data_IF_692345839480
#
_entry.id   IF_692345839480
#
_cell.length_a   1.000
_cell.length_b   1.000
_cell.length_c   1.000
_cell.angle_alpha   90.00
_cell.angle_beta   90.00
_cell.angle_gamma   90.00
#
_symmetry.space_group_name_H-M   'P 1'
#
loop_
_entity.id
_entity.type
_entity.pdbx_description
1 polymer ?
#
# COMPACT_ATOMS: atom_id res chain seq x y z
N UNK A 1 30.60 68.97 -62.39
CA UNK A 1 29.27 68.56 -62.29
C UNK A 1 28.57 67.33 -63.52
N UNK A 2 28.76 65.95 -63.20
CA UNK A 2 28.55 64.80 -63.94
C UNK A 2 26.81 64.76 -64.29
N UNK A 3 26.85 65.74 -65.15
CA UNK A 3 25.18 64.95 -65.63
C UNK A 3 25.01 64.35 -66.98
N UNK A 4 25.24 63.12 -66.35
CA UNK A 4 25.30 62.47 -67.29
C UNK A 4 24.14 61.25 -67.10
N UNK A 5 23.07 60.51 -67.62
CA UNK A 5 22.28 59.26 -67.59
C UNK A 5 22.73 58.41 -66.62
N UNK A 6 24.21 58.03 -66.57
CA UNK A 6 24.71 56.86 -65.55
C UNK A 6 24.92 57.26 -64.38
N UNK A 7 25.47 58.80 -63.70
CA UNK A 7 25.20 59.34 -62.50
C UNK A 7 23.89 58.86 -62.00
N UNK A 8 22.74 58.99 -62.75
CA UNK A 8 21.21 58.75 -61.84
C UNK A 8 20.67 57.82 -61.79
N UNK A 9 20.95 56.63 -62.60
CA UNK A 9 21.34 55.56 -62.82
C UNK A 9 21.77 54.53 -61.05
N UNK A 10 23.19 55.54 -60.98
CA UNK A 10 24.19 55.07 -60.19
C UNK A 10 23.84 55.12 -58.60
N UNK A 11 23.37 56.87 -58.04
CA UNK A 11 22.56 57.19 -57.45
C UNK A 11 21.04 56.58 -56.73
N UNK A 12 20.35 56.03 -57.73
CA UNK A 12 18.94 55.21 -57.63
C UNK A 12 19.79 54.04 -57.19
N UNK A 13 20.81 53.17 -57.67
CA UNK A 13 21.18 51.69 -57.38
C UNK A 13 21.86 51.64 -56.17
N UNK A 14 22.65 52.90 -55.51
CA UNK A 14 22.96 53.18 -54.37
C UNK A 14 21.90 53.63 -53.34
N UNK A 15 20.75 54.15 -53.58
CA UNK A 15 19.47 54.12 -52.71
C UNK A 15 19.23 52.70 -52.75
N UNK A 16 18.91 52.47 -53.57
CA UNK A 16 17.83 51.03 -53.42
C UNK A 16 18.94 50.06 -52.23
N UNK A 17 19.83 50.01 -52.55
CA UNK A 17 21.01 49.36 -52.24
C UNK A 17 21.67 49.78 -50.21
N UNK A 18 21.03 51.12 -50.47
CA UNK A 18 20.91 51.54 -48.70
C UNK A 18 19.55 50.76 -48.06
N UNK A 19 18.60 51.41 -48.61
CA UNK A 19 16.91 51.11 -48.23
C UNK A 19 16.62 49.38 -48.22
N UNK A 20 17.45 48.50 -49.06
CA UNK A 20 17.29 47.18 -49.09
C UNK A 20 18.42 46.39 -47.39
N UNK A 21 19.32 47.39 -47.62
CA UNK A 21 20.14 47.24 -46.24
C UNK A 21 20.18 47.45 -45.04
N UNK A 22 18.77 48.63 -45.01
CA UNK A 22 17.92 48.83 -43.92
C UNK A 22 16.90 48.22 -43.86
N UNK A 23 15.97 47.83 -44.60
CA UNK A 23 15.08 46.36 -44.61
C UNK A 23 15.80 45.06 -43.67
N UNK A 24 16.99 44.85 -44.24
CA UNK A 24 17.45 43.35 -44.23
C UNK A 24 17.95 43.86 -42.16
N UNK A 25 18.88 44.93 -41.70
CA UNK A 25 18.73 45.19 -40.31
C UNK A 25 17.93 45.78 -39.93
N UNK A 26 16.47 46.30 -39.95
CA UNK A 26 15.75 46.41 -39.16
C UNK A 26 14.65 45.23 -39.03
N UNK A 27 13.97 45.11 -40.01
CA UNK A 27 12.99 43.73 -40.16
C UNK A 27 13.34 42.41 -40.18
N UNK A 28 14.69 42.34 -40.01
CA UNK A 28 14.83 40.37 -40.31
C UNK A 28 15.19 40.58 -38.55
N UNK A 29 15.44 40.97 -37.75
CA UNK A 29 15.23 41.16 -36.42
C UNK A 29 14.11 41.08 -35.58
N UNK A 30 13.25 42.23 -36.06
CA UNK A 30 12.10 41.98 -35.47
C UNK A 30 11.13 40.63 -35.53
N UNK A 31 11.08 39.72 -37.10
CA UNK A 31 10.62 38.17 -37.20
C UNK A 31 11.40 37.81 -36.52
N UNK A 32 12.49 38.01 -35.90
CA UNK A 32 13.42 37.03 -35.37
C UNK A 32 12.80 37.01 -33.89
N UNK A 33 12.28 37.81 -33.00
CA UNK A 33 11.87 38.25 -32.17
C UNK A 33 10.42 38.01 -31.69
N UNK A 34 10.17 38.28 -32.51
CA UNK A 34 8.02 37.49 -33.40
C UNK A 34 8.45 35.98 -33.05
N UNK A 35 8.83 35.32 -33.65
CA UNK A 35 8.98 33.81 -33.58
C UNK A 35 9.44 32.94 -32.37
N UNK A 36 10.68 33.92 -31.70
CA UNK A 36 10.90 33.63 -30.36
C UNK A 36 10.12 32.99 -29.59
N UNK A 37 9.25 34.29 -29.41
CA UNK A 37 8.09 35.00 -28.39
C UNK A 37 6.99 33.99 -28.28
N UNK A 38 6.43 33.67 -29.73
CA UNK A 38 5.51 32.35 -29.84
C UNK A 38 5.86 31.34 -29.66
N UNK A 39 7.50 30.84 -29.88
CA UNK A 39 8.22 29.71 -29.75
C UNK A 39 7.99 29.29 -28.13
N UNK A 40 8.02 30.09 -27.16
CA UNK A 40 8.21 29.92 -25.61
C UNK A 40 6.51 29.89 -25.38
N UNK A 41 5.86 30.65 -25.97
CA UNK A 41 4.01 30.58 -25.32
C UNK A 41 3.75 29.30 -25.51
N UNK A 42 4.15 28.76 -27.01
CA UNK A 42 3.44 27.19 -27.49
C UNK A 42 4.31 26.69 -26.41
N UNK A 43 5.18 25.90 -25.92
CA UNK A 43 6.41 25.60 -25.17
C UNK A 43 5.62 25.33 -23.57
N UNK A 44 5.07 26.76 -23.29
CA UNK A 44 4.32 27.03 -21.94
C UNK A 44 3.32 26.25 -22.18
N UNK A 45 2.19 26.22 -23.24
CA UNK A 45 1.46 25.78 -23.24
C UNK A 45 1.06 24.75 -23.40
N UNK A 46 2.28 23.31 -23.95
CA UNK A 46 2.32 22.23 -23.90
C UNK A 46 2.69 21.18 -22.43
N UNK A 47 3.42 22.11 -21.61
CA UNK A 47 3.35 21.49 -20.19
C UNK A 47 2.02 21.81 -19.11
N UNK A 48 1.27 23.00 -19.43
CA UNK A 48 -0.36 23.14 -19.04
C UNK A 48 -1.07 21.41 -18.81
N UNK A 49 -1.31 21.28 -20.21
CA UNK A 49 -1.94 19.98 -20.29
C UNK A 49 -1.78 18.31 -19.27
N UNK A 50 0.39 18.40 -19.30
CA UNK A 50 0.59 17.59 -18.96
C UNK A 50 0.36 17.63 -16.92
N UNK A 51 0.99 18.61 -16.67
CA UNK A 51 0.58 19.06 -15.03
C UNK A 51 -0.88 19.08 -15.01
N UNK A 52 -2.24 18.96 -15.66
CA UNK A 52 -3.72 19.13 -15.54
C UNK A 52 -3.74 17.76 -15.43
N UNK A 53 -3.19 16.82 -16.27
CA UNK A 53 -3.54 15.51 -16.42
C UNK A 53 -2.84 14.65 -15.10
N UNK A 54 -1.96 15.26 -14.40
CA UNK A 54 -1.18 14.22 -13.71
C UNK A 54 -2.06 14.76 -12.23
N UNK A 55 -2.58 16.23 -12.27
CA UNK A 55 -3.32 16.55 -11.39
C UNK A 55 -4.94 16.28 -11.02
N UNK A 56 -5.22 15.83 -12.34
CA UNK A 56 -7.03 15.08 -12.88
C UNK A 56 -6.26 13.62 -12.38
N UNK A 57 -5.31 12.90 -11.61
CA UNK A 57 -5.19 11.28 -11.53
C UNK A 57 -5.40 11.45 -10.18
N UNK A 58 -4.39 12.65 -9.63
CA UNK A 58 -4.10 12.88 -7.80
C UNK A 58 -5.99 12.10 -7.13
N UNK A 59 -6.86 12.97 -7.48
CA UNK A 59 -8.39 12.23 -6.85
C UNK A 59 -8.65 10.77 -7.10
N UNK A 60 -8.32 10.39 -8.49
CA UNK A 60 -8.83 9.01 -8.65
C UNK A 60 -7.48 8.49 -7.39
N UNK A 61 -6.47 8.48 -7.85
CA UNK A 61 -5.57 8.02 -6.72
C UNK A 61 -5.94 7.81 -5.14
N UNK A 62 -6.17 8.87 -4.27
CA UNK A 62 -7.00 8.99 -3.24
C UNK A 62 -7.94 8.35 -3.00
N UNK A 63 -9.13 8.01 -3.97
CA UNK A 63 -10.10 7.35 -4.12
C UNK A 63 -10.32 5.94 -3.50
N UNK A 64 -9.23 5.37 -4.80
CA UNK A 64 -8.43 4.08 -4.93
C UNK A 64 -7.87 3.57 -3.46
N UNK A 65 -6.89 4.97 -2.73
CA UNK A 65 -6.36 4.87 -1.28
C UNK A 65 -7.44 4.37 -0.68
N UNK A 66 -8.65 5.42 -0.58
CA UNK A 66 -9.51 5.37 0.57
C UNK A 66 -10.33 4.31 0.38
N UNK A 67 -10.86 3.48 -0.65
CA UNK A 67 -11.58 2.81 -0.76
C UNK A 67 -10.60 1.20 -0.41
N UNK A 68 -9.50 1.15 -0.51
CA UNK A 68 -8.16 -0.08 -0.21
C UNK A 68 -8.15 -0.01 1.07
N UNK A 69 -8.07 0.88 1.86
CA UNK A 69 -8.19 1.73 3.41
C UNK A 69 -9.26 0.88 4.68
N UNK A 70 -10.90 1.17 3.26
CA UNK A 70 -11.91 0.82 3.60
C UNK A 70 -12.30 -0.67 3.82
N UNK A 71 -11.82 -1.23 2.97
CA UNK A 71 -12.06 -2.73 2.87
C UNK A 71 -11.44 -3.27 3.61
N UNK A 72 -9.88 -3.03 3.76
CA UNK A 72 -8.69 -3.45 5.03
C UNK A 72 -9.24 -3.02 6.40
N UNK A 73 -9.87 -2.45 6.31
CA UNK A 73 -10.98 -2.13 7.99
C UNK A 73 -11.91 -3.06 8.05
N UNK A 74 -12.83 -3.15 6.98
CA UNK A 74 -13.47 -4.01 6.83
C UNK A 74 -13.35 -5.29 7.31
N UNK A 75 -12.50 -5.97 6.37
CA UNK A 75 -11.84 -6.97 6.72
C UNK A 75 -11.33 -7.49 8.06
N UNK A 76 -11.24 -6.94 9.21
CA UNK A 76 -10.40 -6.67 10.06
C UNK A 76 -9.03 -7.95 10.39
N UNK A 77 -8.01 -7.18 9.68
CA UNK A 77 -7.23 -8.24 9.07
C UNK A 77 -6.52 -8.25 10.38
N UNK A 78 -6.58 -7.04 11.70
CA UNK A 78 -5.30 -7.69 12.70
C UNK A 78 -6.50 -7.12 14.02
N UNK A 79 -5.70 -8.35 15.05
CA UNK A 79 -6.29 -8.35 16.27
C UNK A 79 -6.90 -7.06 16.79
N UNK A 80 -7.74 -6.74 17.59
CA UNK A 80 -8.17 -5.73 18.28
C UNK A 80 -7.74 -5.60 19.77
N UNK A 81 -7.06 -4.68 19.79
CA UNK A 81 -6.34 -3.59 20.85
C UNK A 81 -5.67 -2.50 21.35
N UNK A 82 -5.54 -1.98 21.88
CA UNK A 82 -4.67 -0.59 21.89
C UNK A 82 -3.15 -1.33 22.48
N UNK A 83 -3.31 -2.63 23.54
CA UNK A 83 -1.66 -2.70 23.80
C UNK A 83 -1.89 -4.17 23.46
N UNK A 84 -0.40 -4.74 23.95
CA UNK A 84 -0.35 -6.16 23.50
C UNK A 84 -0.79 -6.94 24.53
N UNK A 85 -0.83 -6.91 25.70
CA UNK A 85 -1.89 -7.24 27.01
C UNK A 85 -3.39 -7.47 26.18
N UNK A 86 -3.94 -6.12 25.92
CA UNK A 86 -5.23 -6.63 25.43
C UNK A 86 -5.32 -7.16 24.54
N UNK A 87 -4.55 -7.04 23.28
CA UNK A 87 -4.51 -7.97 22.30
C UNK A 87 -4.67 -9.36 22.55
N UNK A 88 -3.70 -10.31 23.22
CA UNK A 88 -3.52 -10.97 23.86
C UNK A 88 -5.23 -11.77 24.35
N UNK A 89 -5.36 -10.78 25.41
CA UNK A 89 -6.81 -11.28 26.33
C UNK A 89 -7.57 -11.48 25.53
N UNK A 90 -8.18 -10.61 24.00
CA UNK A 90 -8.89 -10.41 23.27
C UNK A 90 -9.15 -11.79 22.25
N UNK A 91 -7.72 -12.09 22.48
CA UNK A 91 -7.33 -13.62 21.15
C UNK A 91 -7.47 -15.36 22.53
N UNK A 92 -7.16 -15.00 23.46
CA UNK A 92 -7.08 -15.61 24.37
C UNK A 92 -9.09 -15.56 24.26
N UNK A 93 -9.72 -15.05 25.08
CA UNK A 93 -11.31 -15.34 24.99
C UNK A 93 -11.84 -15.17 24.15
N UNK A 94 -11.33 -14.99 22.74
CA UNK A 94 -11.75 -15.51 21.56
C UNK A 94 -11.83 -17.08 21.01
N UNK A 95 -10.39 -17.84 21.42
CA UNK A 95 -10.40 -19.08 21.65
C UNK A 95 -10.49 -19.96 22.24
N UNK A 96 -11.03 -19.36 23.67
CA UNK A 96 -11.35 -20.18 24.50
C UNK A 96 -13.57 -20.49 24.69
N UNK A 97 -14.02 -19.23 23.43
CA UNK A 97 -15.25 -19.31 23.45
C UNK A 97 -15.44 -20.39 22.04
N UNK A 98 -14.58 -20.63 21.16
CA UNK A 98 -14.30 -21.13 19.76
C UNK A 98 -14.13 -22.76 20.84
N UNK A 99 -13.29 -23.11 21.18
CA UNK A 99 -13.23 -24.44 22.30
C UNK A 99 -14.08 -24.38 22.85
N UNK A 100 -15.10 -23.79 23.79
CA UNK A 100 -16.55 -24.53 24.58
C UNK A 100 -17.58 -24.00 23.72
N UNK A 101 -17.25 -23.50 22.44
CA UNK A 101 -18.69 -24.34 21.28
C UNK A 101 -18.25 -25.28 20.56
N UNK A 102 -17.03 -26.34 20.64
CA UNK A 102 -17.14 -27.12 19.97
C UNK A 102 -16.56 -28.53 20.91
N UNK A 103 -16.42 -27.72 22.25
CA UNK A 103 -16.76 -29.45 23.22
C UNK A 103 -15.05 -30.01 23.68
N UNK A 104 -13.86 -28.65 23.39
CA UNK A 104 -13.07 -28.87 23.55
C UNK A 104 -12.07 -28.24 24.89
N UNK A 105 -11.86 -28.92 25.54
CA UNK A 105 -11.52 -28.01 27.31
C UNK A 105 -9.72 -27.78 26.72
N UNK A 106 -9.37 -26.71 27.30
CA UNK A 106 -8.39 -25.80 27.25
C UNK A 106 -7.82 -26.18 28.61
N UNK A 107 -6.91 -27.07 28.82
CA UNK A 107 -5.96 -27.49 29.95
C UNK A 107 -4.81 -26.09 30.30
N UNK A 108 -4.15 -25.56 29.60
CA UNK A 108 -3.49 -24.47 30.12
C UNK A 108 -3.51 -23.53 28.62
N UNK A 109 -3.25 -21.81 29.30
CA UNK A 109 -2.97 -20.88 28.20
C UNK A 109 -1.31 -20.23 29.26
N UNK A 110 -0.77 -20.26 28.14
CA UNK A 110 0.49 -19.77 27.68
C UNK A 110 0.50 -18.19 27.00
N UNK A 111 1.01 -16.81 27.33
CA UNK A 111 1.14 -16.06 26.38
C UNK A 111 2.39 -15.75 25.80
N UNK A 112 2.61 -15.46 24.77
CA UNK A 112 4.08 -15.96 24.24
C UNK A 112 4.32 -14.52 24.42
N UNK A 113 5.52 -13.93 24.18
CA UNK A 113 6.34 -12.90 23.82
C UNK A 113 6.16 -12.29 22.72
N UNK A 114 5.43 -11.11 22.78
CA UNK A 114 5.14 -10.00 21.49
C UNK A 114 6.48 -9.75 20.39
N UNK A 115 6.53 -9.77 19.16
CA UNK A 115 7.80 -9.63 18.53
C UNK A 115 7.45 -9.12 17.55
N UNK A 116 7.91 -7.64 17.57
CA UNK A 116 7.41 -6.77 16.27
C UNK A 116 7.90 -7.15 14.85
N UNK A 117 7.03 -6.94 13.75
CA UNK A 117 6.95 -7.93 12.45
C UNK A 117 6.79 -6.53 11.47
N UNK A 118 7.49 -5.60 11.34
CA UNK A 118 7.28 -4.61 10.46
C UNK A 118 6.62 -3.24 11.20
N UNK A 119 4.89 -3.24 10.58
CA UNK A 119 4.56 -2.07 11.26
C UNK A 119 3.39 -3.15 11.54
N UNK A 120 2.88 -4.03 11.98
CA UNK A 120 2.42 -5.21 13.59
C UNK A 120 3.76 -5.79 14.54
N UNK A 121 2.97 -6.57 15.59
CA UNK A 121 3.76 -6.51 16.41
C UNK A 121 2.51 -8.00 16.46
N UNK A 122 3.12 -9.26 16.37
CA UNK A 122 3.02 -10.57 16.39
C UNK A 122 2.51 -10.78 17.49
N UNK A 123 1.29 -11.11 18.14
CA UNK A 123 1.00 -12.00 19.49
C UNK A 123 0.72 -13.29 19.44
N UNK A 124 0.91 -13.98 20.33
CA UNK A 124 0.92 -15.86 20.34
C UNK A 124 0.37 -15.82 21.50
N UNK A 125 0.07 -16.95 21.68
CA UNK A 125 -0.62 -18.10 22.72
C UNK A 125 -0.25 -18.97 22.22
N UNK A 126 0.24 -20.01 23.56
CA UNK A 126 0.42 -21.27 23.54
C UNK A 126 -0.89 -22.12 24.34
N UNK A 127 -1.41 -23.14 23.97
CA UNK A 127 -2.30 -23.82 23.87
C UNK A 127 -2.09 -25.21 24.04
N UNK A 128 -2.81 -25.44 25.88
CA UNK A 128 -2.72 -27.22 25.46
C UNK A 128 -4.18 -27.43 25.72
N UNK A 129 -4.67 -28.35 24.82
CA UNK A 129 -6.19 -28.77 24.51
C UNK A 129 -6.53 -30.11 24.89
N UNK A 130 -7.57 -30.37 25.10
CA UNK A 130 -8.06 -32.00 25.53
C UNK A 130 -9.19 -31.62 24.78
N UNK A 131 -9.63 -33.37 23.77
CA UNK A 131 -10.87 -33.60 23.32
C UNK A 131 -10.82 -34.39 22.34
N UNK A 132 -12.05 -34.66 21.79
CA UNK A 132 -12.29 -35.93 20.81
C UNK A 132 -11.60 -35.10 19.59
N UNK A 133 -10.76 -36.08 18.33
CA UNK A 133 -10.27 -35.58 17.39
C UNK A 133 -11.04 -35.01 16.81
N UNK A 134 -12.38 -35.68 16.17
CA UNK A 134 -13.47 -34.54 15.34
C UNK A 134 -13.65 -33.14 16.38
N UNK A 135 -13.52 -32.83 17.10
CA UNK A 135 -13.64 -31.56 17.52
C UNK A 135 -12.69 -30.85 18.01
N UNK A 136 -11.26 -31.04 17.51
CA UNK A 136 -10.08 -30.86 17.72
C UNK A 136 -9.49 -30.56 16.28
N UNK A 137 -9.91 -31.39 14.96
CA UNK A 137 -10.51 -31.06 13.55
C UNK A 137 -11.32 -29.66 13.62
N UNK A 138 -12.03 -29.40 13.93
CA UNK A 138 -12.87 -28.53 13.52
C UNK A 138 -12.45 -27.48 14.16
N UNK A 139 -11.75 -27.57 16.11
CA UNK A 139 -11.32 -25.93 16.54
C UNK A 139 -9.84 -25.59 15.31
N UNK A 140 -9.18 -26.32 14.65
CA UNK A 140 -7.88 -25.67 14.15
C UNK A 140 -8.73 -25.61 12.55
N UNK A 141 -9.66 -26.17 12.05
CA UNK A 141 -10.43 -25.31 11.01
C UNK A 141 -10.65 -23.95 11.14
N UNK A 142 -11.67 -23.88 12.16
CA UNK A 142 -12.33 -22.89 12.26
C UNK A 142 -11.05 -21.63 12.71
N UNK A 143 -9.86 -21.41 13.17
CA UNK A 143 -8.70 -21.03 13.96
C UNK A 143 -8.32 -20.67 12.47
N UNK A 144 -7.91 -21.51 11.59
CA UNK A 144 -7.08 -21.07 10.21
C UNK A 144 -8.37 -20.06 9.42
N UNK A 145 -9.65 -20.77 9.65
CA UNK A 145 -10.75 -19.11 8.89
C UNK A 145 -10.82 -17.99 9.57
N UNK A 146 -10.10 -18.30 10.81
CA UNK A 146 -10.70 -16.96 11.91
C UNK A 146 -10.70 -15.65 10.79
N UNK A 147 -11.62 -14.67 11.32
CA UNK A 147 -11.10 -12.89 10.99
C UNK A 147 -10.94 -12.67 12.53
N UNK A 148 -10.38 -12.12 12.67
CA UNK A 148 -9.03 -11.63 12.02
C UNK A 148 -7.98 -13.12 11.43
N UNK A 149 -6.81 -12.99 10.46
CA UNK A 149 -5.93 -14.55 10.24
C UNK A 149 -5.45 -15.04 11.08
N UNK A 150 -5.50 -15.60 11.63
CA UNK A 150 -5.07 -16.92 12.94
C UNK A 150 -3.42 -17.47 12.00
N UNK A 151 -2.57 -17.94 12.88
CA UNK A 151 -1.43 -18.78 12.32
C UNK A 151 -0.99 -19.83 13.14
N UNK A 152 -1.24 -21.31 12.71
CA UNK A 152 -1.32 -21.87 13.95
C UNK A 152 0.54 -22.89 13.32
N UNK A 153 1.03 -22.63 14.92
CA UNK A 153 2.35 -23.74 14.37
C UNK A 153 2.48 -24.56 15.76
N UNK A 154 3.62 -24.83 15.54
CA UNK A 154 3.82 -26.44 17.02
C UNK A 154 3.14 -26.76 17.10
N UNK A 155 1.95 -27.61 16.40
CA UNK A 155 0.71 -28.26 16.74
C UNK A 155 1.57 -29.97 16.54
N UNK A 156 1.23 -30.67 18.08
CA UNK A 156 1.23 -31.62 18.69
C UNK A 156 0.22 -32.55 19.42
N UNK A 157 -0.20 -33.46 18.41
CA UNK A 157 -0.94 -34.57 19.42
C UNK A 157 -0.27 -35.82 20.01
N UNK A 158 -1.25 -35.76 21.34
CA UNK A 158 -1.11 -37.09 21.81
C UNK A 158 -2.12 -37.62 22.06
N UNK A 159 -2.22 -39.13 21.97
CA UNK A 159 -3.54 -39.81 21.97
C UNK A 159 -3.09 -40.99 23.06
N UNK A 160 -3.91 -41.63 23.70
CA UNK A 160 -3.84 -43.05 24.40
C UNK A 160 -3.48 -43.77 23.16
N UNK A 161 -2.44 -45.05 23.71
CA UNK A 161 -1.71 -46.04 22.81
C UNK A 161 -3.31 -46.87 22.48
N UNK A 162 -3.88 -47.02 21.11
CA UNK A 162 -4.42 -48.03 21.01
C UNK A 162 -4.66 -49.26 21.63
N UNK A 163 -5.70 -49.79 22.43
CA UNK A 163 -5.57 -51.24 22.74
C UNK A 163 -6.12 -51.49 21.68
N UNK A 164 -5.86 -52.86 21.06
CA UNK A 164 -7.32 -53.52 20.59
C UNK A 164 -8.09 -54.02 21.33
N UNK A 165 -9.88 -53.90 20.77
CA UNK A 165 -10.73 -54.56 22.07
C UNK A 165 -11.30 -52.87 22.30
N UNK A 166 -11.09 -52.21 22.67
CA UNK A 166 -11.47 -50.64 23.30
C UNK A 166 -11.90 -49.59 22.27
N UNK A 167 -13.45 -49.37 22.25
CA UNK A 167 -13.67 -48.38 21.20
C UNK A 167 -14.42 -47.25 22.11
N UNK A 168 -13.25 -46.65 23.14
CA UNK A 168 -13.41 -45.58 23.56
C UNK A 168 -13.51 -44.43 23.12
N UNK A 169 -13.84 -43.41 22.70
CA UNK A 169 -14.15 -42.45 22.03
C UNK A 169 -12.49 -41.52 22.63
N UNK A 170 -11.22 -42.13 22.12
CA UNK A 170 -9.82 -41.37 22.57
C UNK A 170 -10.20 -39.97 22.87
N UNK A 171 -10.04 -38.91 23.94
CA UNK A 171 -9.48 -37.85 24.03
C UNK A 171 -8.46 -37.92 23.78
N UNK A 172 -7.84 -36.62 22.93
CA UNK A 172 -6.49 -36.33 22.60
C UNK A 172 -6.12 -35.07 23.36
N UNK A 173 -4.73 -35.42 23.90
CA UNK A 173 -4.51 -33.91 23.90
C UNK A 173 -3.72 -32.90 23.20
N UNK A 174 -3.51 -32.13 22.80
CA UNK A 174 -3.33 -31.05 22.03
C UNK A 174 -2.73 -30.10 22.06
N UNK A 175 -1.33 -29.96 21.92
CA UNK A 175 -0.45 -28.74 22.36
C UNK A 175 -0.04 -27.78 20.75
N UNK A 176 -0.71 -26.85 20.86
CA UNK A 176 -0.30 -25.84 19.74
C UNK A 176 0.02 -24.35 20.40
N UNK A 177 0.61 -23.63 19.33
CA UNK A 177 0.88 -22.19 18.86
C UNK A 177 -0.36 -21.70 18.66
N UNK A 178 -0.60 -20.28 18.50
CA UNK A 178 -1.60 -19.63 17.97
C UNK A 178 -1.20 -17.95 17.93
N UNK A 179 -0.92 -17.66 16.58
CA UNK A 179 -0.19 -16.18 16.56
C UNK A 179 -1.28 -15.18 15.77
N UNK A 180 -1.53 -14.38 16.08
CA UNK A 180 -2.66 -13.29 15.42
C UNK A 180 -1.36 -11.92 15.53
N UNK A 181 -1.70 -10.84 14.00
CA UNK A 181 -1.31 -9.57 13.79
C UNK A 181 -2.10 -8.34 14.93
N UNK A 182 -1.35 -7.85 15.65
CA UNK A 182 -1.59 -6.14 16.38
C UNK A 182 -1.26 -5.00 15.00
N UNK A 183 -1.46 -4.21 15.12
CA UNK A 183 -1.00 -3.01 14.41
C UNK A 183 0.00 -2.51 15.02
N UNK A 184 0.95 -2.33 15.07
CA UNK A 184 1.92 -1.18 16.12
C UNK A 184 1.65 -0.26 16.54
N UNK A 185 0.30 0.96 16.05
CA UNK A 185 0.26 2.19 16.39
C UNK A 185 0.86 2.75 15.94
N UNK A 186 1.90 2.44 15.37
CA UNK A 186 2.84 4.08 14.33
C UNK A 186 2.53 3.91 13.14
N UNK A 187 1.10 4.53 13.31
CA UNK A 187 1.04 5.44 12.03
C UNK A 187 2.28 5.55 11.21
N UNK A 188 2.36 5.58 9.59
CA UNK A 188 3.53 5.78 8.83
C UNK A 188 3.06 8.11 9.29
N UNK A 189 3.94 8.09 10.05
CA UNK A 189 4.33 9.34 10.29
C UNK A 189 5.44 9.26 9.15
N UNK A 190 5.08 10.01 7.73
CA UNK A 190 5.89 10.00 6.66
C UNK A 190 7.00 11.04 7.00
N UNK A 191 8.56 10.09 6.47
CA UNK A 191 9.76 11.15 6.35
C UNK A 191 9.47 11.54 5.33
N UNK A 192 9.12 13.35 5.89
CA UNK A 192 9.53 14.15 5.13
C UNK A 192 10.44 14.81 5.40
N UNK A 193 11.71 14.45 5.45
CA UNK A 193 13.27 15.53 4.94
C UNK A 193 13.46 15.56 3.75
#
# INVERSE_FOLDING_TARGET
MPTGGRGRVLALALAIAVLAGLYLIVAAPLIGLYAQRQAMIAARQMLLPRLQAVAAELPALRARIARLRAEQRAQKLTLDGATDAIASANLESRIDALARALGVTIGSTESLPAVPRGPYRRIGLRLVLTGRYEALVNLLARLETARPPLVVDNLQLHGPLARPGMETAATLDAGLDVYGFRSSGKALSGNHE
#
